data_IF_885359243132
#
_entry.id   IF_885359243132
#
_cell.length_a   1.000
_cell.length_b   1.000
_cell.length_c   1.000
_cell.angle_alpha   90.00
_cell.angle_beta   90.00
_cell.angle_gamma   90.00
#
_symmetry.space_group_name_H-M   'P 1'
#
loop_
_entity.id
_entity.type
_entity.pdbx_description
1 polymer ?
#
# COMPACT_ATOMS: atom_id res chain seq x y z
N UNK A 1 -21.93 -24.35 -26.93
CA UNK A 1 -21.86 -24.05 -26.13
C UNK A 1 -21.53 -24.27 -25.75
N UNK A 2 -20.85 -23.94 -25.43
CA UNK A 2 -20.33 -23.86 -24.83
C UNK A 2 -19.71 -23.84 -23.96
N UNK A 3 -19.39 -22.84 -23.87
CA UNK A 3 -18.83 -22.55 -23.17
C UNK A 3 -19.01 -24.17 -21.75
N UNK A 4 -19.01 -24.04 -21.95
CA UNK A 4 -19.31 -24.81 -20.86
C UNK A 4 -18.77 -25.60 -19.93
N UNK A 5 -18.00 -25.52 -19.85
CA UNK A 5 -17.17 -25.77 -18.42
C UNK A 5 -16.39 -24.60 -18.18
N UNK A 6 -16.03 -23.30 -17.26
CA UNK A 6 -15.33 -22.49 -17.30
C UNK A 6 -14.17 -22.81 -17.42
N UNK A 7 -13.35 -21.77 -18.14
CA UNK A 7 -11.85 -22.65 -18.72
C UNK A 7 -10.79 -22.42 -16.98
N UNK A 8 -9.93 -23.36 -16.56
CA UNK A 8 -8.70 -22.67 -15.70
C UNK A 8 -8.52 -21.08 -15.90
N UNK A 9 -8.46 -20.74 -14.96
CA UNK A 9 -7.39 -19.30 -14.82
C UNK A 9 -6.34 -19.24 -15.74
N UNK A 10 -6.20 -18.70 -16.54
CA UNK A 10 -4.64 -18.01 -16.75
C UNK A 10 -3.90 -17.84 -15.74
N UNK A 11 -2.60 -17.62 -15.84
CA UNK A 11 -1.39 -17.29 -14.95
C UNK A 11 -1.29 -16.00 -15.16
N UNK A 12 -1.83 -15.65 -16.65
CA UNK A 12 -2.31 -13.97 -16.35
C UNK A 12 -3.61 -13.14 -15.32
N UNK A 13 -4.33 -14.11 -15.43
CA UNK A 13 -5.74 -13.86 -14.84
C UNK A 13 -4.97 -13.82 -13.19
N UNK A 14 -4.42 -14.70 -13.12
CA UNK A 14 -4.32 -15.12 -11.91
C UNK A 14 -3.00 -13.52 -10.85
N UNK A 15 -2.63 -13.25 -11.72
CA UNK A 15 -1.25 -12.39 -11.49
C UNK A 15 -2.19 -10.87 -11.38
N UNK A 16 -3.27 -10.99 -12.35
CA UNK A 16 -4.16 -9.43 -11.65
C UNK A 16 -4.71 -9.72 -10.65
N UNK A 17 -5.49 -10.75 -10.36
CA UNK A 17 -6.20 -11.06 -9.36
C UNK A 17 -4.89 -10.66 -7.60
N UNK A 18 -3.71 -11.39 -8.32
CA UNK A 18 -2.79 -11.15 -6.67
C UNK A 18 -2.30 -9.18 -6.55
N UNK A 19 -2.43 -8.78 -8.00
CA UNK A 19 -1.81 -7.55 -8.41
C UNK A 19 -2.88 -6.78 -7.95
N UNK A 20 -4.20 -6.95 -8.04
CA UNK A 20 -5.73 -6.42 -7.48
C UNK A 20 -5.31 -6.14 -5.91
N UNK A 21 -5.20 -7.64 -5.20
CA UNK A 21 -5.37 -7.07 -3.87
C UNK A 21 -4.23 -6.58 -3.34
N UNK A 22 -3.30 -6.10 -4.02
CA UNK A 22 -2.14 -5.55 -3.73
C UNK A 22 -3.01 -4.08 -3.91
N UNK A 23 -3.24 -3.50 -4.86
CA UNK A 23 -3.85 -2.25 -5.21
C UNK A 23 -4.52 -1.43 -4.39
N UNK A 24 -5.63 -2.89 -3.89
CA UNK A 24 -6.94 -2.61 -2.86
C UNK A 24 -6.58 -2.41 -1.37
N UNK A 25 -4.94 -3.00 -1.31
CA UNK A 25 -4.34 -2.45 0.30
C UNK A 25 -4.32 -0.96 0.27
N UNK A 26 -3.38 -0.30 -0.97
CA UNK A 26 -2.97 0.58 -0.94
C UNK A 26 -4.23 1.81 -1.11
N UNK A 27 -5.69 1.58 -1.38
CA UNK A 27 -6.33 1.78 -1.77
C UNK A 27 -7.28 3.07 -0.49
N UNK A 28 -6.44 3.36 0.58
CA UNK A 28 -7.03 4.38 1.47
C UNK A 28 -6.05 5.16 2.13
N UNK A 29 -6.31 6.57 2.28
CA UNK A 29 -5.50 7.32 2.66
C UNK A 29 -4.08 7.37 3.69
N UNK A 30 -4.66 6.87 4.74
CA UNK A 30 -4.42 6.31 6.06
C UNK A 30 -2.66 5.60 5.64
N UNK A 31 -3.03 4.18 4.86
CA UNK A 31 -2.58 3.46 4.61
C UNK A 31 -1.17 3.94 3.83
N UNK A 32 -1.71 4.80 2.31
CA UNK A 32 -0.75 5.48 1.73
C UNK A 32 0.46 5.94 2.35
N UNK A 33 0.04 7.01 3.56
CA UNK A 33 0.59 7.51 4.56
C UNK A 33 1.66 6.68 5.16
N UNK A 34 1.25 5.75 5.68
CA UNK A 34 1.98 4.55 6.22
C UNK A 34 3.17 4.04 5.22
N UNK A 35 2.90 4.12 4.04
CA UNK A 35 3.45 3.26 2.75
C UNK A 35 4.97 4.28 2.67
N UNK A 36 4.01 6.11 2.94
CA UNK A 36 5.23 6.72 2.55
C UNK A 36 6.25 7.07 3.40
N UNK A 37 5.72 6.74 4.68
CA UNK A 37 6.77 7.11 6.19
C UNK A 37 7.82 5.59 5.71
N UNK A 38 7.39 4.70 6.06
CA UNK A 38 7.92 3.59 5.82
C UNK A 38 9.16 3.46 4.53
N UNK A 39 8.82 4.18 3.52
CA UNK A 39 9.57 4.32 2.56
C UNK A 39 10.92 5.03 2.87
N UNK A 40 10.43 5.72 3.57
CA UNK A 40 11.99 6.53 4.51
C UNK A 40 12.91 5.78 5.12
N UNK A 41 12.22 4.93 5.89
CA UNK A 41 12.69 3.85 6.62
C UNK A 41 12.01 3.31 7.63
N UNK A 42 12.73 2.37 8.02
CA UNK A 42 11.94 1.43 9.12
C UNK A 42 11.22 2.38 10.53
N UNK A 43 10.05 1.97 11.04
CA UNK A 43 9.45 3.21 11.73
C UNK A 43 8.74 2.14 12.94
N UNK A 44 8.97 2.52 14.00
CA UNK A 44 7.46 2.29 15.59
C UNK A 44 6.46 2.32 15.31
N UNK A 45 5.88 1.15 15.72
CA UNK A 45 4.42 1.64 15.29
C UNK A 45 3.89 2.28 15.87
N UNK A 46 4.79 3.39 17.76
CA UNK A 46 3.66 4.28 17.94
C UNK A 46 4.07 5.72 17.34
N UNK A 47 5.01 5.43 16.49
CA UNK A 47 5.72 6.53 15.50
C UNK A 47 4.72 7.06 14.53
N UNK A 48 4.06 5.94 13.80
CA UNK A 48 3.34 5.89 12.59
C UNK A 48 1.69 6.28 13.54
N UNK A 49 1.64 5.98 14.60
CA UNK A 49 0.18 6.23 15.10
C UNK A 49 0.08 7.47 16.12
N UNK A 50 1.41 8.52 16.26
CA UNK A 50 1.90 9.74 16.07
C UNK A 50 1.71 10.61 15.10
N UNK A 51 2.25 10.02 13.69
CA UNK A 51 2.16 10.98 12.45
C UNK A 51 1.19 10.71 11.62
N UNK A 52 0.11 9.78 11.95
CA UNK A 52 -1.20 9.92 11.13
C UNK A 52 -2.45 10.35 12.10
N UNK A 53 -1.85 10.47 13.41
CA UNK A 53 -3.23 11.23 14.31
C UNK A 53 -3.90 10.18 14.44
N UNK A 54 -4.29 9.04 14.65
CA UNK A 54 -5.47 7.82 14.47
C UNK A 54 -4.78 7.24 16.18
N UNK A 55 -5.99 6.37 16.17
CA UNK A 55 -6.25 5.57 17.36
C UNK A 55 -5.21 4.06 17.28
N UNK A 56 -4.74 3.56 18.42
CA UNK A 56 -3.79 2.76 18.34
C UNK A 56 -4.53 1.08 17.52
N UNK A 57 -5.68 1.20 17.30
CA UNK A 57 -6.73 0.31 17.14
C UNK A 57 -6.74 0.37 15.36
N UNK A 58 -6.58 1.69 15.03
CA UNK A 58 -6.69 2.34 13.93
C UNK A 58 -5.85 1.69 12.96
N UNK A 59 -4.28 2.17 13.84
CA UNK A 59 -3.26 1.66 13.11
C UNK A 59 -2.98 0.50 12.99
N UNK A 60 -3.51 -0.68 13.97
CA UNK A 60 -3.22 -1.68 13.78
C UNK A 60 -3.84 -2.76 12.64
N UNK A 61 -5.25 -1.74 12.20
CA UNK A 61 -5.75 -3.01 11.28
C UNK A 61 -5.82 -2.30 10.50
N UNK A 62 -5.15 -1.45 9.82
CA UNK A 62 -4.30 -0.85 8.96
C UNK A 62 -3.03 -1.86 8.34
N UNK A 63 -2.11 -1.90 9.63
CA UNK A 63 -1.21 -2.68 9.29
C UNK A 63 -1.56 -4.14 8.99
N UNK A 64 -2.40 -4.55 9.39
CA UNK A 64 -3.01 -5.72 9.60
C UNK A 64 -3.19 -5.98 7.71
N UNK A 65 -4.13 -5.21 7.18
CA UNK A 65 -4.19 -5.61 6.11
C UNK A 65 -2.88 -5.50 5.18
N UNK A 66 -2.13 -4.52 5.44
CA UNK A 66 -0.69 -4.37 4.71
C UNK A 66 0.19 -5.33 4.82
N UNK A 67 0.31 -5.84 6.19
CA UNK A 67 0.88 -6.98 5.91
C UNK A 67 0.17 -8.37 5.23
N UNK A 68 -1.39 -8.65 5.21
CA UNK A 68 -1.66 -9.78 4.60
C UNK A 68 -1.58 -9.32 2.94
N UNK A 69 -1.44 -8.25 2.82
CA UNK A 69 -0.91 -8.18 1.21
C UNK A 69 0.63 -8.17 1.08
N UNK A 70 1.50 -8.91 2.25
CA UNK A 70 2.71 -8.52 1.47
C UNK A 70 3.42 -7.58 1.32
N UNK A 71 3.14 -6.41 1.54
CA UNK A 71 4.17 -5.38 1.09
C UNK A 71 4.50 -4.72 2.60
N UNK A 72 4.16 -5.16 3.67
CA UNK A 72 5.28 -4.79 5.02
C UNK A 72 5.31 -5.96 6.02
N UNK A 73 6.26 -5.74 6.93
CA UNK A 73 6.43 -6.45 8.01
C UNK A 73 6.43 -6.22 9.08
N UNK A 74 6.77 -6.41 10.17
CA UNK A 74 6.98 -5.95 11.26
C UNK A 74 8.36 -7.22 11.90
N UNK A 75 9.17 -6.41 12.85
CA UNK A 75 10.08 -6.89 13.86
C UNK A 75 9.66 -6.41 15.27
N UNK A 76 10.40 -7.43 16.26
CA UNK A 76 10.52 -6.37 17.94
C UNK A 76 12.21 -6.06 18.13
N UNK A 77 11.89 -4.99 18.90
CA UNK A 77 13.41 -4.27 18.45
C UNK A 77 12.96 -3.74 20.41
N UNK A 78 13.40 -4.99 21.56
CA UNK A 78 13.11 -4.38 22.63
C UNK A 78 11.17 -4.54 23.18
N UNK A 79 10.94 -3.16 23.58
CA UNK A 79 9.41 -3.20 23.46
C UNK A 79 8.98 -2.50 22.58
N UNK A 80 9.61 -1.88 21.64
CA UNK A 80 9.21 -1.45 20.39
C UNK A 80 8.40 -2.62 19.35
N UNK A 81 7.98 -2.35 18.81
CA UNK A 81 7.79 -2.93 17.19
C UNK A 81 7.80 -2.00 16.42
N UNK A 82 8.61 -2.47 15.40
CA UNK A 82 8.95 -1.99 14.04
C UNK A 82 8.18 -2.14 13.13
N UNK A 83 8.15 -1.25 11.53
CA UNK A 83 7.57 -2.18 10.97
C UNK A 83 7.98 -1.50 9.73
N UNK A 84 8.36 -2.54 8.33
CA UNK A 84 9.33 -2.21 7.13
C UNK A 84 8.58 -2.91 6.38
N UNK A 85 9.11 -2.17 5.00
CA UNK A 85 8.80 -2.53 3.75
C UNK A 85 9.66 -3.91 3.14
N UNK A 86 8.77 -4.52 2.95
CA UNK A 86 9.16 -5.98 2.84
C UNK A 86 10.09 -6.11 1.35
N UNK A 87 9.41 -5.12 0.49
CA UNK A 87 10.06 -5.03 -0.98
C UNK A 87 10.12 -3.51 -1.13
N UNK A 88 11.44 -3.32 -1.77
CA UNK A 88 11.81 -2.12 -1.90
C UNK A 88 10.42 -1.53 -2.77
N UNK A 89 10.86 -2.23 -3.88
CA UNK A 89 9.52 -1.59 -5.03
C UNK A 89 7.97 -0.86 -4.82
N UNK A 90 7.73 -1.40 -3.22
CA UNK A 90 6.86 -0.86 -2.69
C UNK A 90 6.64 1.08 -3.05
N UNK A 91 8.07 1.28 -2.73
CA UNK A 91 7.86 2.47 -2.49
C UNK A 91 7.87 3.29 -3.32
N UNK A 92 8.74 2.44 -4.81
CA UNK A 92 8.87 3.52 -6.45
C UNK A 92 7.36 2.98 -6.66
N UNK A 93 6.39 1.90 -6.64
CA UNK A 93 5.22 1.92 -7.12
C UNK A 93 4.50 3.51 -6.17
N UNK A 94 4.31 3.46 -4.81
CA UNK A 94 3.60 4.82 -4.57
C UNK A 94 4.38 6.06 -5.26
N UNK A 95 5.19 6.07 -5.61
CA UNK A 95 5.77 7.61 -5.95
C UNK A 95 5.29 7.18 -7.65
N UNK A 96 5.20 6.64 -8.18
CA UNK A 96 4.82 6.44 -9.55
C UNK A 96 3.24 7.05 -8.95
N UNK A 97 2.37 6.48 -8.45
CA UNK A 97 1.03 6.65 -8.24
C UNK A 97 1.02 8.30 -8.05
N UNK A 98 2.10 8.90 -7.30
CA UNK A 98 2.10 10.02 -6.59
C UNK A 98 2.17 10.84 -8.06
N UNK A 99 3.39 10.21 -9.12
CA UNK A 99 3.44 11.12 -9.95
C UNK A 99 2.73 11.44 -11.39
N UNK A 100 1.77 10.04 -11.30
CA UNK A 100 0.16 10.20 -11.67
C UNK A 100 -0.52 11.22 -11.20
N UNK A 101 -1.11 11.06 -10.02
CA UNK A 101 -1.82 12.41 -9.05
C UNK A 101 -1.17 13.87 -9.51
N UNK A 102 0.22 14.03 -9.84
CA UNK A 102 0.94 15.40 -10.13
C UNK A 102 0.77 15.77 -11.32
N UNK A 103 0.86 14.76 -12.26
CA UNK A 103 0.42 15.21 -13.68
C UNK A 103 -1.25 15.66 -13.64
N UNK A 104 -2.21 14.99 -13.16
CA UNK A 104 -3.14 15.49 -13.59
C UNK A 104 -3.38 16.96 -12.52
N UNK A 105 -3.16 16.92 -12.07
CA UNK A 105 -3.03 18.47 -11.24
C UNK A 105 -2.68 19.10 -12.00
N UNK A 106 -0.94 19.11 -12.51
CA UNK A 106 -0.53 19.71 -13.40
C UNK A 106 -1.36 20.40 -14.98
N UNK A 107 -2.40 19.30 -15.10
CA UNK A 107 -2.60 19.34 -16.29
C UNK A 107 -4.61 20.16 -16.42
N UNK A 108 -4.89 19.94 -14.93
CA UNK A 108 -5.92 20.55 -14.41
C UNK A 108 -5.85 22.14 -14.38
N UNK A 109 -4.70 22.93 -13.85
CA UNK A 109 -4.13 24.09 -13.74
C UNK A 109 -3.46 25.01 -15.42
N UNK A 110 -2.98 24.14 -15.86
CA UNK A 110 -3.54 24.35 -17.45
C UNK A 110 -4.13 24.89 -18.13
N UNK A 111 -5.33 23.79 -17.76
CA UNK A 111 -6.58 24.11 -18.49
C UNK A 111 -7.73 25.52 -17.64
N UNK A 112 -7.35 25.27 -16.79
CA UNK A 112 -7.53 26.69 -15.96
C UNK A 112 -7.15 27.99 -16.49
N UNK A 113 -6.15 27.78 -16.39
CA UNK A 113 -5.34 28.94 -16.79
C UNK A 113 -5.31 29.33 -18.34
#
# INVERSE_FOLDING_TARGET
MMRKTKPKKSIDMEIFERQARICKAFAHPARLQILDLLGQGECGVSTLQESLGISKTGISQHLAILKSAGVLSTRRNGKQVLCYLTIPEVKQACQLIRKVLEAQISESHRLIA
#
